data_IF_967389128997
#
_entry.id   IF_967389128997
#
_cell.length_a   1.000
_cell.length_b   1.000
_cell.length_c   1.000
_cell.angle_alpha   90.00
_cell.angle_beta   90.00
_cell.angle_gamma   90.00
#
_symmetry.space_group_name_H-M   'P 1'
#
loop_
_entity.id
_entity.type
_entity.pdbx_description
1 polymer ?
#
# COMPACT_ATOMS: atom_id res chain seq x y z
N UNK A 1 17.75 15.66 -23.32
CA UNK A 1 17.05 14.14 -23.47
C UNK A 1 17.58 13.47 -22.26
N UNK A 2 17.03 13.88 -20.97
CA UNK A 2 17.72 13.20 -19.50
C UNK A 2 16.77 11.91 -19.57
N UNK A 3 17.05 10.69 -19.49
CA UNK A 3 16.41 9.61 -19.76
C UNK A 3 16.38 9.40 -17.76
N UNK A 4 15.08 9.73 -17.93
CA UNK A 4 14.46 9.47 -16.08
C UNK A 4 14.37 8.20 -15.66
N UNK A 5 15.14 7.08 -15.18
CA UNK A 5 15.35 6.03 -15.03
C UNK A 5 14.44 5.95 -13.13
N UNK A 6 13.52 6.71 -13.33
CA UNK A 6 13.23 6.00 -11.82
C UNK A 6 12.52 5.04 -11.72
N UNK A 7 11.68 5.04 -10.97
CA UNK A 7 10.82 4.00 -10.24
C UNK A 7 9.34 4.46 -11.49
N UNK A 8 8.78 3.68 -12.31
CA UNK A 8 7.85 4.18 -13.15
C UNK A 8 6.80 3.31 -12.67
N UNK A 9 5.61 3.99 -11.76
CA UNK A 9 4.02 3.41 -11.55
C UNK A 9 3.71 3.82 -12.25
N UNK A 10 3.62 3.58 -13.52
CA UNK A 10 2.55 3.48 -14.67
C UNK A 10 1.71 2.68 -14.61
N UNK A 11 0.15 3.09 -14.03
CA UNK A 11 -0.88 2.23 -14.70
C UNK A 11 -0.81 0.74 -15.24
N UNK A 12 -1.37 0.23 -13.93
CA UNK A 12 -1.74 -0.82 -13.48
C UNK A 12 -2.23 -1.54 -12.40
N UNK A 13 -2.38 -3.44 -12.82
CA UNK A 13 -3.05 -3.98 -11.64
C UNK A 13 -2.36 -3.79 -10.31
N UNK A 14 -0.88 -3.37 -9.86
CA UNK A 14 -0.15 -3.08 -8.71
C UNK A 14 -0.95 -2.15 -8.18
N UNK A 15 -1.06 -0.83 -9.26
CA UNK A 15 -2.06 0.37 -8.99
C UNK A 15 -3.35 0.43 -7.62
N UNK A 16 -4.25 -0.89 -8.56
CA UNK A 16 -5.19 -0.92 -8.36
C UNK A 16 -5.27 -1.95 -6.60
N UNK A 17 -4.09 -2.50 -6.60
CA UNK A 17 -4.32 -3.37 -5.43
C UNK A 17 -3.38 -2.07 -4.37
N UNK A 18 -2.41 -1.55 -4.31
CA UNK A 18 -2.45 -0.74 -3.53
C UNK A 18 -3.83 0.90 -3.19
N UNK A 19 -4.52 1.09 -4.08
CA UNK A 19 -5.85 1.98 -3.78
C UNK A 19 -6.92 0.94 -3.14
N UNK A 20 -6.96 -0.64 -3.22
CA UNK A 20 -7.99 -1.14 -2.61
C UNK A 20 -7.00 -1.42 -1.29
N UNK A 21 -6.06 -1.52 -0.87
CA UNK A 21 -5.34 -1.56 0.20
C UNK A 21 -6.01 -0.60 0.86
N UNK A 22 -5.60 0.92 0.62
CA UNK A 22 -5.84 1.99 1.46
C UNK A 22 -7.36 2.00 1.51
N UNK A 23 -7.97 1.75 0.84
CA UNK A 23 -9.73 1.63 1.01
C UNK A 23 -10.01 0.74 2.07
N UNK A 24 -9.33 -0.49 2.16
CA UNK A 24 -9.74 -1.30 3.25
C UNK A 24 -9.54 -1.02 4.55
N UNK A 25 -8.29 -0.44 4.79
CA UNK A 25 -7.47 -0.46 5.72
C UNK A 25 -8.59 1.23 6.32
N UNK A 26 -9.03 2.21 5.75
CA UNK A 26 -9.79 3.02 5.80
C UNK A 26 -10.85 2.57 6.60
N UNK A 27 -11.85 1.41 5.60
CA UNK A 27 -12.64 0.89 6.32
C UNK A 27 -12.51 0.08 7.52
N UNK A 28 -11.82 -0.54 7.87
CA UNK A 28 -11.56 -1.40 8.76
C UNK A 28 -11.32 -0.03 10.62
N UNK A 29 -11.06 0.97 9.86
CA UNK A 29 -10.38 2.29 10.94
C UNK A 29 -11.64 2.72 11.07
N UNK A 30 -12.61 2.92 10.30
CA UNK A 30 -13.82 3.33 10.48
C UNK A 30 -14.23 4.68 9.40
N UNK A 31 -12.83 4.77 8.91
CA UNK A 31 -12.48 6.37 7.99
C UNK A 31 -13.58 6.19 7.09
N UNK A 32 -14.03 7.27 6.24
CA UNK A 32 -14.33 7.51 4.83
C UNK A 32 -13.34 6.78 3.87
N UNK A 33 -14.54 6.05 3.11
CA UNK A 33 -13.18 5.61 2.05
C UNK A 33 -12.68 6.77 1.27
N UNK A 34 -11.22 6.54 0.86
CA UNK A 34 -10.55 8.12 -0.06
C UNK A 34 -11.31 8.08 -1.47
N UNK A 35 -11.47 8.80 -2.32
CA UNK A 35 -11.75 9.56 -3.48
C UNK A 35 -10.16 8.67 -3.83
N UNK A 36 -10.59 7.99 -5.13
CA UNK A 36 -9.13 7.65 -5.96
C UNK A 36 -8.40 8.61 -6.76
N UNK A 37 -8.35 9.71 -6.39
CA UNK A 37 -7.24 10.55 -6.36
C UNK A 37 -6.50 11.59 -5.21
N UNK A 38 -6.94 10.68 -4.38
CA UNK A 38 -6.14 10.88 -3.33
C UNK A 38 -5.60 9.56 -2.79
N UNK A 39 -5.80 8.47 -2.90
CA UNK A 39 -5.56 7.34 -2.56
C UNK A 39 -3.94 6.96 -2.40
N UNK A 40 -3.24 6.18 -1.96
CA UNK A 40 -1.95 5.49 -1.17
C UNK A 40 -1.14 5.29 -2.69
N UNK A 41 -1.96 4.97 -3.66
CA UNK A 41 -1.10 4.89 -5.27
C UNK A 41 -0.80 5.70 -5.78
N UNK A 42 -1.86 7.42 -5.88
CA UNK A 42 -1.62 8.92 -6.01
C UNK A 42 -0.46 9.46 -5.05
N UNK A 43 -0.75 8.83 -4.10
CA UNK A 43 0.41 9.76 -3.02
C UNK A 43 1.48 9.39 -3.29
N UNK A 44 1.90 8.27 -3.46
CA UNK A 44 2.73 7.21 -3.45
C UNK A 44 3.71 7.55 -4.93
N UNK A 45 3.27 7.70 -5.85
CA UNK A 45 3.78 7.87 -7.05
C UNK A 45 4.10 9.38 -7.09
N UNK A 46 3.20 10.53 -6.22
CA UNK A 46 3.61 11.81 -6.38
C UNK A 46 4.53 11.84 -5.21
N UNK A 47 5.03 11.25 -4.11
CA UNK A 47 6.14 11.08 -3.51
C UNK A 47 7.40 10.59 -4.42
N UNK A 48 7.17 9.75 -5.39
CA UNK A 48 8.25 9.57 -6.23
C UNK A 48 8.79 10.35 -7.18
N UNK A 49 7.92 10.83 -7.66
CA UNK A 49 8.65 11.89 -8.60
C UNK A 49 9.08 13.39 -8.10
N UNK A 50 8.77 13.60 -6.83
CA UNK A 50 8.88 15.20 -5.82
C UNK A 50 10.60 14.35 -5.71
N UNK A 51 10.58 13.52 -4.38
CA UNK A 51 11.45 13.24 -3.86
C UNK A 51 12.59 12.40 -4.26
N UNK A 52 14.19 12.70 -3.92
CA UNK A 52 15.30 11.43 -4.13
C UNK A 52 15.29 10.70 -2.76
N UNK A 53 14.48 10.35 -2.24
CA UNK A 53 14.13 9.24 -1.04
C UNK A 53 13.80 8.20 -1.54
N UNK A 54 14.51 7.06 -0.48
CA UNK A 54 13.51 5.65 -0.78
C UNK A 54 12.43 5.42 -0.02
N UNK A 55 12.05 5.80 0.70
CA UNK A 55 11.08 5.53 1.64
C UNK A 55 9.90 6.62 1.48
N UNK A 56 8.45 6.13 1.47
CA UNK A 56 7.58 6.50 1.26
C UNK A 56 6.72 6.45 3.09
N UNK A 57 6.42 7.00 3.85
CA UNK A 57 5.42 6.95 4.99
C UNK A 57 3.51 7.64 5.16
N UNK A 58 2.98 6.99 5.35
CA UNK A 58 1.84 7.57 6.11
C UNK A 58 1.05 6.62 7.31
N UNK A 59 0.01 7.48 7.65
CA UNK A 59 -0.61 6.86 9.07
C UNK A 59 -0.42 5.23 8.69
N UNK A 60 -0.81 4.40 7.60
CA UNK A 60 -1.30 3.07 7.77
C UNK A 60 0.21 1.96 7.47
N UNK A 61 1.18 2.57 6.54
CA UNK A 61 2.17 2.02 6.01
C UNK A 61 3.26 3.00 5.94
N UNK A 62 4.06 1.96 6.36
CA UNK A 62 5.81 2.36 5.46
C UNK A 62 5.65 1.65 4.42
N UNK A 63 6.79 2.37 3.06
CA UNK A 63 6.45 1.93 1.86
C UNK A 63 8.33 1.93 1.28
N UNK A 64 9.30 0.86 1.24
CA UNK A 64 10.70 1.12 1.06
C UNK A 64 10.71 0.75 -0.44
N UNK A 65 10.60 1.54 -1.68
CA UNK A 65 11.18 1.22 -2.92
C UNK A 65 12.52 1.69 -3.43
N UNK A 66 12.28 0.34 -4.42
CA UNK A 66 13.89 0.56 -5.15
C UNK A 66 13.82 0.60 -6.57
N UNK A 67 14.77 1.15 -7.19
CA UNK A 67 14.71 1.61 -8.38
C UNK A 67 14.80 0.42 -9.23
N UNK A 68 14.75 -0.85 -9.16
CA UNK A 68 14.35 -1.88 -10.23
C UNK A 68 12.99 -1.92 -10.25
N UNK A 69 12.01 -1.20 -9.18
CA UNK A 69 10.21 -1.48 -9.87
C UNK A 69 9.90 -2.38 -8.40
N UNK A 70 10.15 -2.38 -7.60
CA UNK A 70 10.33 -3.29 -6.28
C UNK A 70 9.86 -2.80 -5.02
N UNK A 71 8.67 -2.69 -4.43
CA UNK A 71 9.00 -2.44 -2.85
C UNK A 71 8.56 -3.34 -1.32
N UNK A 72 8.99 -2.88 -0.28
CA UNK A 72 8.35 -3.52 0.73
C UNK A 72 7.89 -2.71 1.95
N UNK A 73 6.25 -2.91 1.96
CA UNK A 73 5.40 -2.69 2.32
C UNK A 73 4.99 -3.03 4.00
N UNK A 74 5.55 -1.88 5.20
CA UNK A 74 5.52 -2.13 5.97
C UNK A 74 3.90 -1.69 7.73
N UNK A 75 3.43 -2.62 7.46
CA UNK A 75 2.11 -2.19 7.81
C UNK A 75 2.27 -1.20 9.36
N UNK A 76 1.74 -0.46 10.05
CA UNK A 76 2.26 0.50 11.31
C UNK A 76 0.87 0.09 12.32
N UNK A 77 -0.57 -0.46 11.63
CA UNK A 77 -1.32 -0.37 12.44
C UNK A 77 -1.78 -1.80 12.40
N UNK A 78 -1.48 -2.39 13.59
CA UNK A 78 -1.24 -4.14 13.96
C UNK A 78 -2.91 -4.61 13.93
N UNK A 79 -3.69 -3.96 14.59
CA UNK A 79 -5.12 -3.88 15.10
C UNK A 79 -5.88 -3.82 13.78
N UNK A 80 -5.55 -2.86 12.81
CA UNK A 80 -6.44 -3.26 11.30
C UNK A 80 -6.28 -4.64 10.76
N UNK A 81 -4.31 -5.22 10.59
CA UNK A 81 -4.13 -6.39 10.06
C UNK A 81 -4.49 -7.29 10.77
N UNK A 82 -5.09 -7.46 11.99
CA UNK A 82 -5.80 -8.78 13.14
C UNK A 82 -7.06 -8.76 12.25
N UNK A 83 -7.87 -7.19 12.05
CA UNK A 83 -9.12 -7.54 11.47
C UNK A 83 -8.99 -7.84 10.09
N UNK A 84 -8.14 -7.49 8.79
CA UNK A 84 -7.67 -8.18 7.91
C UNK A 84 -7.61 -9.32 7.80
N UNK A 85 -6.72 -10.24 8.52
CA UNK A 85 -6.15 -11.62 9.01
C UNK A 85 -7.89 -12.46 9.42
N UNK A 86 -8.71 -11.77 9.74
CA UNK A 86 -9.57 -12.64 10.00
C UNK A 86 -10.85 -12.54 8.74
N UNK A 87 -10.83 -11.18 8.21
CA UNK A 87 -11.56 -11.39 6.67
C UNK A 87 -11.20 -12.71 6.08
N UNK A 88 -9.88 -12.97 6.18
CA UNK A 88 -8.67 -13.61 5.11
C UNK A 88 -9.24 -15.57 6.01
N UNK A 89 -9.11 -15.48 6.67
CA UNK A 89 -9.53 -16.74 7.57
C UNK A 89 -10.41 -17.22 7.84
N UNK A 90 -12.11 -16.42 7.18
CA UNK A 90 -12.85 -16.65 6.83
C UNK A 90 -13.34 -17.09 5.51
N UNK A 91 -12.64 -16.43 4.67
CA UNK A 91 -12.83 -16.67 3.08
C UNK A 91 -12.04 -18.25 2.81
N UNK A 92 -10.59 -18.43 3.53
CA UNK A 92 -9.64 -18.90 3.14
C UNK A 92 -8.67 -19.47 4.04
N UNK A 93 -9.52 -20.81 4.87
CA UNK A 93 -8.96 -21.01 6.02
C UNK A 93 -7.80 -21.85 6.57
N UNK A 94 -7.09 -22.06 4.70
CA UNK A 94 -5.43 -22.87 4.96
C UNK A 94 -4.68 -21.74 4.70
N UNK A 95 -4.82 -20.42 4.39
CA UNK A 95 -3.96 -19.56 4.08
C UNK A 95 -3.07 -19.09 5.11
N UNK A 96 -3.67 -18.88 5.95
CA UNK A 96 -2.93 -18.23 7.13
C UNK A 96 -2.13 -19.04 8.25
N UNK A 97 -0.84 -19.06 8.89
CA UNK A 97 -0.33 -19.57 10.05
C UNK A 97 -1.06 -19.57 11.11
N UNK A 98 -1.62 -20.72 12.01
CA UNK A 98 -1.90 -20.42 13.50
C UNK A 98 -1.13 -19.50 14.14
N UNK A 99 -2.18 -18.66 14.71
CA UNK A 99 -1.64 -17.69 15.87
C UNK A 99 -0.77 -18.21 16.58
N UNK A 100 0.65 -17.70 16.91
CA UNK A 100 1.27 -18.24 17.78
C UNK A 100 1.40 -16.92 18.90
#
# INVERSE_FOLDING_TARGET
MTSNRGFHFRHGRRREQLADLDRMLNLLDGKPVPENRNDLSVRLDAHISKQHASVYEDEYVEIRYFQKGTGHIIFKRSDLIDKMNEIVARYFPATLPPRT
#
